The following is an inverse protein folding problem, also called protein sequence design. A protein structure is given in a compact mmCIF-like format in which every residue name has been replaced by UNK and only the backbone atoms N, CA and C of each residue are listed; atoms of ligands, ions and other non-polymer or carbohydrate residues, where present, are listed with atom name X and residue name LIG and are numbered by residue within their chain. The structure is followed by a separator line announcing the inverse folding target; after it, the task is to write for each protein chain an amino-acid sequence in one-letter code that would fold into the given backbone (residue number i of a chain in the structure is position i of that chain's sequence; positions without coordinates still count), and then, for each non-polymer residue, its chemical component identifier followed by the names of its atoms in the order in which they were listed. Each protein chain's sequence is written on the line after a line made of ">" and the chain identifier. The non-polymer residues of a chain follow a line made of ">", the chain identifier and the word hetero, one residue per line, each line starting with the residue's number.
data_IF_612714110498
#
_entry.id   IF_612714110498
#
_cell.length_a   1.000
_cell.length_b   1.000
_cell.length_c   1.000
_cell.angle_alpha   90.00
_cell.angle_beta   90.00
_cell.angle_gamma   90.00
#
_symmetry.space_group_name_H-M   'P 1'
#
loop_
_entity.id
_entity.type
_entity.pdbx_description
1 polymer ?
#
# COMPACT_ATOMS: atom_id res chain seq x y z
N UNK A 1 -0.95 36.48 11.19
CA UNK A 1 0.01 35.72 11.04
C UNK A 1 -0.46 34.17 11.61
N UNK A 2 -0.51 33.68 10.39
CA UNK A 2 -1.14 32.30 10.48
C UNK A 2 0.23 31.16 9.70
N UNK A 3 1.08 30.59 10.71
CA UNK A 3 2.74 29.41 10.23
C UNK A 3 1.57 28.99 8.90
N UNK A 4 2.02 28.93 8.10
CA UNK A 4 1.79 27.68 6.97
C UNK A 4 2.47 26.82 7.42
N UNK A 5 2.05 24.94 7.60
CA UNK A 5 2.94 23.88 8.03
C UNK A 5 2.78 23.66 6.58
N UNK A 6 4.30 23.37 5.75
CA UNK A 6 4.39 22.97 4.81
C UNK A 6 4.84 21.05 5.38
N UNK A 7 3.51 20.34 4.67
CA UNK A 7 3.84 18.75 4.78
C UNK A 7 4.50 18.66 3.36
N UNK A 8 6.25 18.09 4.26
CA UNK A 8 6.83 17.48 3.27
C UNK A 8 6.46 16.25 3.00
N UNK A 9 6.00 15.49 1.40
CA UNK A 9 6.25 14.41 1.40
C UNK A 9 7.79 14.14 1.33
N UNK A 10 8.01 12.94 2.29
CA UNK A 10 8.75 12.13 2.39
C UNK A 10 8.77 10.82 1.63
N UNK A 11 8.88 10.78 0.50
CA UNK A 11 9.52 9.24 -0.32
C UNK A 11 10.74 9.09 -0.15
N UNK A 12 11.01 7.71 -0.05
CA UNK A 12 12.35 7.24 0.43
C UNK A 12 12.60 6.38 1.84
N UNK A 13 12.26 5.43 2.07
CA UNK A 13 13.57 4.27 2.31
C UNK A 13 15.15 5.08 2.63
N UNK A 14 15.09 5.55 3.43
CA UNK A 14 16.52 6.39 3.34
C UNK A 14 16.33 6.77 5.09
N UNK A 15 15.47 6.81 5.91
CA UNK A 15 15.59 7.55 7.42
C UNK A 15 15.60 6.28 8.13
N UNK A 16 15.45 5.00 8.22
CA UNK A 16 15.22 4.33 9.17
C UNK A 16 16.71 3.26 8.82
N UNK A 17 17.76 3.25 9.55
CA UNK A 17 18.83 2.69 9.42
C UNK A 17 18.88 1.34 10.22
N UNK A 18 18.20 1.16 11.36
CA UNK A 18 18.09 0.47 12.54
C UNK A 18 17.12 -0.45 12.05
N UNK A 19 17.44 -2.00 11.64
CA UNK A 19 16.39 -2.88 11.77
C UNK A 19 16.23 -3.68 13.23
N UNK A 20 15.52 -4.08 13.19
CA UNK A 20 14.36 -4.55 14.16
C UNK A 20 13.63 -3.38 15.28
N UNK A 21 12.26 -4.02 15.14
CA UNK A 21 11.04 -2.91 15.51
C UNK A 21 11.10 -2.86 17.21
N UNK A 22 12.08 -2.52 17.84
CA UNK A 22 12.05 -2.40 19.31
C UNK A 22 12.18 -0.67 19.98
N UNK A 23 12.65 -0.08 19.06
CA UNK A 23 13.63 0.92 19.44
C UNK A 23 12.89 3.14 19.32
N UNK A 24 11.46 2.63 18.28
CA UNK A 24 11.20 3.89 17.62
C UNK A 24 10.21 4.67 18.31
N UNK A 25 9.77 5.28 19.18
CA UNK A 25 8.63 5.79 19.66
C UNK A 25 7.17 6.79 18.72
N UNK A 26 8.32 6.96 17.24
CA UNK A 26 7.30 7.95 16.62
C UNK A 26 7.28 7.12 15.54
N UNK A 27 7.34 5.80 15.70
CA UNK A 27 6.74 4.71 14.49
C UNK A 27 6.06 3.22 15.01
N UNK A 28 5.44 3.65 16.10
CA UNK A 28 4.75 2.65 16.66
C UNK A 28 3.10 3.89 16.97
N UNK A 29 1.91 3.15 16.15
CA UNK A 29 0.75 4.34 15.73
C UNK A 29 0.83 4.95 14.42
N UNK A 30 1.45 4.52 13.27
CA UNK A 30 1.16 4.92 12.30
C UNK A 30 0.82 3.20 11.71
N UNK A 31 -0.57 3.52 11.88
CA UNK A 31 -1.15 2.23 10.40
C UNK A 31 -1.19 2.52 9.34
N UNK A 32 0.37 2.44 8.93
CA UNK A 32 0.56 3.65 7.28
C UNK A 32 -0.04 3.05 6.50
N UNK A 33 -1.05 3.83 6.02
CA UNK A 33 -2.10 3.31 5.34
C UNK A 33 -2.03 2.86 3.96
N UNK A 34 -1.04 1.46 3.88
CA UNK A 34 -0.95 1.11 2.40
C UNK A 34 -0.50 -0.38 3.21
N UNK A 35 -1.99 -0.90 3.45
CA UNK A 35 -2.44 -2.20 3.01
C UNK A 35 -4.18 -2.01 2.10
N UNK A 36 -3.69 -0.53 1.21
CA UNK A 36 -4.75 -1.20 -0.23
C UNK A 36 -4.41 -2.58 -0.10
N UNK A 37 -5.36 -3.86 -0.54
CA UNK A 37 -5.07 -4.78 -0.55
C UNK A 37 -4.11 -5.68 -1.64
N UNK A 38 -2.53 -5.68 -1.46
CA UNK A 38 -1.93 -6.28 -2.31
C UNK A 38 -2.11 -7.65 -2.71
N UNK A 39 -1.55 -7.99 -3.64
CA UNK A 39 -1.36 -9.40 -4.33
C UNK A 39 -0.37 -9.70 -3.39
N UNK A 40 -0.73 -10.68 -2.41
CA UNK A 40 0.40 -11.70 -1.52
C UNK A 40 0.32 -12.90 -2.41
N UNK A 41 2.04 -13.35 -2.22
CA UNK A 41 1.87 -14.84 -1.99
C UNK A 41 1.31 -15.80 -1.75
N UNK A 42 0.21 -16.12 -1.92
CA UNK A 42 -0.31 -17.53 -0.83
C UNK A 42 0.72 -18.43 -0.21
N UNK A 43 2.07 -18.45 -1.01
CA UNK A 43 3.02 -19.24 -0.56
C UNK A 43 4.40 -18.78 0.59
N UNK A 44 4.67 -17.73 0.20
CA UNK A 44 5.44 -17.05 1.40
C UNK A 44 5.01 -16.06 2.06
N UNK A 45 4.06 -15.00 1.81
CA UNK A 45 3.72 -14.14 2.20
C UNK A 45 4.48 -12.88 1.91
N UNK A 46 4.83 -13.19 0.85
CA UNK A 46 5.49 -11.58 0.16
C UNK A 46 4.41 -10.78 -0.89
N UNK A 47 4.05 -9.33 -0.73
CA UNK A 47 3.65 -8.72 -1.37
C UNK A 47 4.03 -8.15 -2.50
N UNK A 48 3.32 -7.83 -3.07
CA UNK A 48 3.45 -7.29 -4.37
C UNK A 48 3.27 -5.56 -4.75
N UNK A 49 4.06 -4.80 -3.48
CA UNK A 49 3.80 -3.61 -3.24
C UNK A 49 3.30 -2.41 -4.94
N UNK A 50 3.27 -2.58 -5.40
CA UNK A 50 2.91 -1.94 -7.12
C UNK A 50 2.00 -2.84 -7.56
N UNK A 51 1.11 -3.63 -7.00
CA UNK A 51 0.17 -4.42 -7.71
C UNK A 51 -1.27 -3.99 -7.74
N UNK A 52 -1.36 -2.40 -7.66
CA UNK A 52 -2.38 -1.49 -8.05
C UNK A 52 -2.35 -1.12 -9.37
N UNK A 53 -1.06 -1.29 -9.42
CA UNK A 53 -1.02 -0.35 -10.87
C UNK A 53 -1.01 -1.55 -12.49
N UNK A 54 -1.23 -2.92 -11.85
CA UNK A 54 -1.98 -4.51 -12.73
C UNK A 54 -2.94 -3.39 -13.78
N UNK A 55 -3.16 -3.76 -14.67
CA UNK A 55 -3.78 -3.05 -16.04
C UNK A 55 -4.80 -4.19 -15.79
N UNK A 56 -4.42 -5.30 -15.91
CA UNK A 56 -5.56 -6.70 -15.73
C UNK A 56 -6.34 -6.99 -14.39
N UNK A 57 -7.38 -7.75 -14.30
CA UNK A 57 -8.10 -7.76 -12.99
C UNK A 57 -7.84 -9.27 -12.21
N UNK A 58 -7.40 -9.72 -13.02
CA UNK A 58 -7.24 -11.41 -13.01
C UNK A 58 -5.40 -11.46 -13.44
N UNK A 59 -4.57 -12.69 -12.98
CA UNK A 59 -3.60 -13.05 -13.80
C UNK A 59 -3.17 -14.53 -13.09
N UNK A 60 -1.98 -14.27 -13.59
CA UNK A 60 -1.09 -15.88 -13.26
C UNK A 60 0.19 -15.27 -13.19
N UNK A 61 1.11 -14.97 -12.03
CA UNK A 61 2.32 -14.61 -11.53
C UNK A 61 3.25 -15.60 -10.58
N UNK A 62 4.48 -15.62 -11.14
CA UNK A 62 5.75 -16.13 -10.32
C UNK A 62 6.18 -15.73 -9.42
N UNK A 63 5.65 -16.06 -8.40
CA UNK A 63 6.45 -15.02 -6.90
C UNK A 63 8.50 -15.92 -6.84
N UNK A 64 8.11 -14.15 -7.35
CA UNK A 64 10.20 -13.98 -6.78
C UNK A 64 10.65 -14.36 -5.85
N UNK A 65 10.36 -14.57 -5.18
CA UNK A 65 10.60 -14.80 -3.63
C UNK A 65 10.81 -16.19 -3.66
N UNK A 66 10.35 -17.01 -3.70
CA UNK A 66 9.87 -18.33 -3.79
C UNK A 66 9.54 -19.43 -4.82
N UNK A 67 9.30 -18.85 -5.73
CA UNK A 67 9.60 -18.98 -7.34
C UNK A 67 8.34 -20.36 -7.73
N UNK A 68 7.49 -20.03 -6.82
CA UNK A 68 5.95 -20.48 -6.85
C UNK A 68 4.83 -19.60 -7.91
N UNK A 69 4.35 -20.63 -8.47
CA UNK A 69 3.18 -20.22 -9.38
C UNK A 69 1.92 -20.21 -9.07
N UNK A 70 0.94 -18.39 -8.90
CA UNK A 70 -0.45 -18.81 -8.08
C UNK A 70 -0.86 -17.69 -9.31
N UNK A 71 -2.41 -17.82 -8.97
CA UNK A 71 -3.41 -17.25 -9.53
C UNK A 71 -3.87 -16.00 -8.77
N UNK A 72 -4.28 -14.60 -9.45
CA UNK A 72 -4.68 -13.53 -8.40
C UNK A 72 -5.74 -13.50 -9.43
N UNK A 73 -6.83 -12.61 -8.67
CA UNK A 73 -8.50 -11.24 -8.76
C UNK A 73 -8.36 -9.92 -8.07
N UNK A 74 -8.45 -8.89 -8.91
CA UNK A 74 -9.05 -8.02 -8.29
C UNK A 74 -10.74 -7.82 -8.20
N UNK A 75 -10.50 -7.50 -6.85
CA UNK A 75 -12.13 -7.23 -6.23
C UNK A 75 -12.37 -6.12 -5.90
N UNK A 76 -12.77 -5.19 -6.67
CA UNK A 76 -13.28 -3.91 -6.97
C UNK A 76 -14.81 -3.92 -6.74
N UNK A 77 -14.76 -2.86 -5.41
CA UNK A 77 -16.42 -1.79 -5.38
C UNK A 77 -16.54 -0.57 -5.65
N UNK A 78 -17.16 0.04 -6.42
CA UNK A 78 -17.20 1.38 -6.71
C UNK A 78 -18.50 1.69 -6.21
N UNK A 79 -18.99 2.90 -5.35
CA UNK A 79 -19.84 3.40 -5.11
C UNK A 79 -19.98 4.92 -5.00
N UNK A 80 -21.45 5.61 -5.81
CA UNK A 80 -21.37 7.07 -5.88
C UNK A 80 -22.28 7.42 -5.11
N UNK A 81 -22.04 9.10 -4.73
CA UNK A 81 -23.35 9.36 -4.41
C UNK A 81 -23.02 11.30 -5.30
N UNK A 82 -24.06 12.01 -5.22
CA UNK A 82 -23.98 13.62 -5.50
C UNK A 82 -25.16 13.97 -4.90
N UNK A 83 -24.53 15.29 -4.51
CA UNK A 83 -25.89 16.55 -3.84
C UNK A 83 -25.73 17.67 -4.67
N UNK A 84 -26.97 18.59 -4.76
CA UNK A 84 -27.59 19.60 -5.24
C UNK A 84 -26.75 20.35 -4.23
N UNK A 85 -26.04 21.58 -5.04
CA UNK A 85 -25.69 22.87 -4.76
C UNK A 85 -26.63 23.84 -4.95
N UNK A 86 -27.09 24.02 -3.45
CA UNK A 86 -27.88 25.50 -3.26
C UNK A 86 -27.20 26.79 -3.78
N UNK A 87 -27.65 27.42 -5.13
CA UNK A 87 -27.23 28.94 -5.45
C UNK A 87 -27.82 29.77 -5.00
#
# INVERSE_FOLDING_TARGET
>A
MMIEYEHTWHDREEDCSHGNNETCPYCVNIDFGRAEDEITCPYCGVNFTDSWEYREDSGTETCGNCGKVFTWERSISVSYWSDRETV
#
